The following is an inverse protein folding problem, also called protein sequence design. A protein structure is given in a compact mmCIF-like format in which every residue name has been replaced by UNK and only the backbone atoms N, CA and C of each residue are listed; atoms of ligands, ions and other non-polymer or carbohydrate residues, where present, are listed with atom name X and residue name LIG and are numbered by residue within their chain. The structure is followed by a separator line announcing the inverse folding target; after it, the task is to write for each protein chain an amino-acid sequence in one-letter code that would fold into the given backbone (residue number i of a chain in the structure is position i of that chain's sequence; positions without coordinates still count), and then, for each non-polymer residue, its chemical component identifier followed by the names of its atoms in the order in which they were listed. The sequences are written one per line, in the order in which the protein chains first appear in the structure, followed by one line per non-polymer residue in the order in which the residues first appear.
data_IF_727622977484
#
_entry.id   IF_727622977484
#
_cell.length_a   1.000
_cell.length_b   1.000
_cell.length_c   1.000
_cell.angle_alpha   90.00
_cell.angle_beta   90.00
_cell.angle_gamma   90.00
#
_symmetry.space_group_name_H-M   'P 1'
#
loop_
_entity.id
_entity.type
_entity.pdbx_description
1 polymer ?
#
# COMPACT_ATOMS: atom_id res chain seq x y z
N UNK A 1 -24.21 -80.91 29.92
CA UNK A 1 -23.64 -79.54 29.24
C UNK A 1 -22.68 -79.01 28.63
N UNK A 2 -23.14 -78.93 26.64
CA UNK A 2 -22.54 -78.99 25.95
C UNK A 2 -21.39 -77.66 25.53
N UNK A 3 -20.40 -78.15 24.80
CA UNK A 3 -19.72 -76.97 24.53
C UNK A 3 -20.60 -76.02 23.75
N UNK A 4 -21.29 -76.08 22.89
CA UNK A 4 -22.19 -75.13 22.35
C UNK A 4 -23.29 -74.55 23.23
N UNK A 5 -23.24 -74.71 24.65
CA UNK A 5 -24.23 -73.22 25.22
C UNK A 5 -23.05 -72.33 25.93
N UNK A 6 -21.64 -72.84 26.32
CA UNK A 6 -20.88 -72.18 26.09
C UNK A 6 -20.27 -70.99 25.19
N UNK A 7 -20.07 -71.41 24.14
CA UNK A 7 -19.84 -70.56 23.20
C UNK A 7 -20.78 -69.60 22.30
N UNK A 8 -22.36 -70.18 23.05
CA UNK A 8 -23.51 -68.87 22.68
C UNK A 8 -23.87 -67.91 23.43
N UNK A 9 -23.32 -68.48 25.08
CA UNK A 9 -23.07 -67.19 26.22
C UNK A 9 -21.77 -66.44 25.74
N UNK A 10 -20.94 -66.73 25.69
CA UNK A 10 -19.61 -65.79 25.08
C UNK A 10 -19.81 -64.97 23.73
N UNK A 11 -20.49 -65.13 22.69
CA UNK A 11 -21.24 -64.20 21.88
C UNK A 11 -22.12 -63.62 22.38
N UNK A 12 -23.00 -63.71 23.22
CA UNK A 12 -24.58 -62.88 23.66
C UNK A 12 -23.62 -61.64 24.31
N UNK A 13 -22.55 -62.27 25.60
CA UNK A 13 -21.84 -61.19 25.95
C UNK A 13 -20.58 -60.14 25.42
N UNK A 14 -20.07 -60.77 24.66
CA UNK A 14 -19.64 -59.56 23.51
C UNK A 14 -20.78 -58.74 22.54
N UNK A 15 -22.05 -59.16 22.19
CA UNK A 15 -22.58 -58.28 21.68
C UNK A 15 -23.41 -57.41 22.82
N UNK A 16 -23.43 -57.74 23.84
CA UNK A 16 -24.11 -56.81 24.70
C UNK A 16 -23.15 -55.52 25.19
N UNK A 17 -21.77 -55.77 25.45
CA UNK A 17 -20.97 -55.14 25.21
C UNK A 17 -21.35 -54.09 24.10
N UNK A 18 -20.78 -54.71 22.67
CA UNK A 18 -20.59 -53.61 21.85
C UNK A 18 -22.09 -52.91 21.55
N UNK A 19 -23.30 -53.35 22.15
CA UNK A 19 -24.51 -52.68 22.95
C UNK A 19 -24.51 -51.57 23.34
N UNK A 20 -23.45 -51.49 24.89
CA UNK A 20 -23.45 -50.48 25.87
C UNK A 20 -22.12 -49.92 24.99
N UNK A 21 -21.02 -50.32 24.51
CA UNK A 21 -20.23 -49.12 23.93
C UNK A 21 -20.76 -48.25 23.03
N UNK A 22 -21.64 -48.83 21.93
CA UNK A 22 -22.24 -48.11 20.84
C UNK A 22 -23.15 -46.60 21.63
N UNK A 23 -23.87 -47.07 22.61
CA UNK A 23 -25.01 -46.41 23.36
C UNK A 23 -23.97 -45.30 24.26
N UNK A 24 -22.71 -45.57 24.86
CA UNK A 24 -22.45 -44.71 25.23
C UNK A 24 -21.52 -43.68 24.16
N UNK A 25 -21.03 -44.07 23.14
CA UNK A 25 -20.58 -43.34 22.19
C UNK A 25 -21.46 -42.96 21.32
N UNK A 26 -23.04 -43.15 21.64
CA UNK A 26 -23.73 -41.80 20.91
C UNK A 26 -24.57 -40.78 21.70
N UNK A 27 -24.55 -41.61 23.19
CA UNK A 27 -24.74 -40.43 24.12
C UNK A 27 -23.67 -39.44 24.18
N UNK A 28 -22.07 -39.24 24.03
CA UNK A 28 -21.31 -38.68 23.87
C UNK A 28 -21.23 -37.70 22.95
N UNK A 29 -21.62 -38.16 21.55
CA UNK A 29 -22.48 -37.50 20.31
C UNK A 29 -23.62 -36.54 21.04
N UNK A 30 -24.35 -37.16 21.48
CA UNK A 30 -25.78 -36.14 21.62
C UNK A 30 -25.11 -35.18 22.39
N UNK A 31 -24.13 -35.08 23.55
CA UNK A 31 -23.80 -34.00 24.74
C UNK A 31 -23.19 -33.01 23.67
N UNK A 32 -22.14 -33.76 22.81
CA UNK A 32 -21.53 -32.57 22.14
C UNK A 32 -22.58 -31.78 20.77
N UNK A 33 -23.60 -32.51 20.31
CA UNK A 33 -24.36 -31.92 19.73
C UNK A 33 -25.07 -30.40 20.11
N UNK A 34 -25.29 -30.93 21.50
CA UNK A 34 -26.08 -30.14 22.29
C UNK A 34 -24.82 -28.78 22.54
N UNK A 35 -24.00 -29.29 22.91
CA UNK A 35 -22.43 -27.96 23.13
C UNK A 35 -22.34 -27.56 21.82
N UNK A 36 -22.20 -28.00 20.86
CA UNK A 36 -21.92 -27.44 19.62
C UNK A 36 -23.20 -26.67 19.40
N UNK A 37 -24.86 -26.83 19.15
CA UNK A 37 -25.55 -26.08 19.23
C UNK A 37 -25.78 -25.03 19.97
N UNK A 38 -24.92 -24.70 21.16
CA UNK A 38 -25.02 -23.49 21.74
C UNK A 38 -23.88 -22.51 21.63
N UNK A 39 -22.85 -23.42 21.37
CA UNK A 39 -21.72 -22.29 21.29
C UNK A 39 -21.75 -21.93 19.73
N UNK A 40 -23.09 -22.44 18.72
CA UNK A 40 -23.37 -21.50 17.61
C UNK A 40 -24.14 -20.49 17.96
N UNK A 41 -24.98 -20.85 18.76
CA UNK A 41 -25.88 -19.55 19.27
C UNK A 41 -25.09 -18.47 19.65
N UNK A 42 -24.23 -18.35 20.95
CA UNK A 42 -23.71 -17.68 20.79
C UNK A 42 -22.86 -17.21 20.24
N UNK A 43 -22.24 -17.77 19.31
CA UNK A 43 -21.52 -16.82 18.35
C UNK A 43 -22.59 -16.17 17.26
N UNK A 44 -23.33 -16.90 16.80
CA UNK A 44 -24.60 -15.75 16.33
C UNK A 44 -25.05 -14.74 17.03
N UNK A 45 -25.71 -14.79 18.19
CA UNK A 45 -25.96 -13.56 19.09
C UNK A 45 -24.96 -12.55 18.96
N UNK A 46 -23.23 -13.07 19.36
CA UNK A 46 -21.99 -12.34 19.31
C UNK A 46 -21.50 -11.41 17.75
N UNK A 47 -22.38 -11.96 16.72
CA UNK A 47 -22.59 -10.95 15.59
C UNK A 47 -23.21 -10.59 15.28
N UNK A 48 -24.67 -11.03 15.64
CA UNK A 48 -25.87 -9.79 14.90
C UNK A 48 -25.88 -8.52 15.99
N UNK A 49 -25.13 -8.66 17.40
CA UNK A 49 -25.36 -7.59 17.88
C UNK A 49 -23.90 -6.50 17.76
N UNK A 50 -23.45 -6.79 17.09
CA UNK A 50 -21.88 -5.48 16.45
C UNK A 50 -22.62 -4.76 15.42
N UNK A 51 -23.57 -4.69 14.56
CA UNK A 51 -24.16 -3.89 13.54
C UNK A 51 -24.90 -4.03 13.29
N UNK A 52 -26.09 -3.36 14.04
CA UNK A 52 -27.99 -3.06 13.43
C UNK A 52 -27.97 -3.29 12.07
N UNK A 53 -29.52 -3.37 11.42
CA UNK A 53 -30.00 -3.83 10.07
C UNK A 53 -29.83 -2.40 9.80
N UNK A 54 -30.50 -1.29 10.69
CA UNK A 54 -30.33 0.34 10.18
C UNK A 54 -28.48 0.50 10.02
N UNK A 55 -27.90 0.28 10.73
CA UNK A 55 -26.66 0.92 10.54
C UNK A 55 -26.03 0.08 8.97
N UNK A 56 -26.47 -1.06 8.21
CA UNK A 56 -25.96 -1.72 7.56
C UNK A 56 -26.48 -0.73 6.33
N UNK A 57 -28.04 -0.62 6.52
CA UNK A 57 -28.93 0.42 5.24
C UNK A 57 -28.08 1.61 5.33
N UNK A 58 -27.50 2.28 6.25
CA UNK A 58 -26.67 3.31 6.11
C UNK A 58 -25.76 3.27 5.53
N UNK A 59 -24.76 2.41 5.85
CA UNK A 59 -23.74 1.99 4.99
C UNK A 59 -23.79 1.58 3.56
N UNK A 60 -24.55 0.75 3.63
CA UNK A 60 -25.29 0.78 2.09
C UNK A 60 -25.60 1.92 0.66
N UNK A 61 -26.05 2.34 1.45
CA UNK A 61 -26.72 4.32 1.23
C UNK A 61 -25.32 5.04 1.15
N UNK A 62 -24.44 5.06 2.30
CA UNK A 62 -23.69 5.83 1.91
C UNK A 62 -22.48 5.55 0.96
N UNK A 63 -22.63 3.78 0.78
CA UNK A 63 -21.69 3.15 -0.21
C UNK A 63 -22.13 3.61 -2.07
N UNK A 64 -23.67 3.57 -1.88
CA UNK A 64 -23.77 3.95 -3.10
C UNK A 64 -23.83 5.22 -3.85
N UNK A 65 -23.94 6.37 -2.85
CA UNK A 65 -23.92 7.82 -2.89
C UNK A 65 -22.11 7.91 -3.43
N UNK A 66 -21.17 7.73 -2.47
CA UNK A 66 -19.58 7.51 -2.85
C UNK A 66 -19.78 7.03 -4.09
N UNK A 67 -20.07 5.80 -4.33
CA UNK A 67 -19.92 5.30 -5.94
C UNK A 67 -20.29 6.28 -6.87
N UNK A 68 -21.33 7.20 -6.94
CA UNK A 68 -22.03 7.80 -7.54
C UNK A 68 -21.27 8.90 -7.44
N UNK A 69 -20.84 9.38 -6.69
CA UNK A 69 -19.84 10.99 -6.62
C UNK A 69 -18.86 10.58 -7.44
N UNK A 70 -17.92 9.47 -6.80
CA UNK A 70 -16.82 8.66 -7.91
C UNK A 70 -16.80 8.99 -8.98
N UNK A 71 -17.88 8.65 -9.53
CA UNK A 71 -18.25 8.41 -11.42
C UNK A 71 -18.27 9.82 -11.49
N UNK A 72 -18.99 10.26 -11.06
CA UNK A 72 -19.50 12.15 -11.49
C UNK A 72 -17.90 12.71 -11.37
N UNK A 73 -17.13 12.46 -10.25
CA UNK A 73 -15.54 13.03 -10.64
C UNK A 73 -14.64 12.37 -11.66
N UNK A 74 -14.81 11.23 -11.62
CA UNK A 74 -14.28 10.56 -12.34
C UNK A 74 -14.03 10.71 -13.93
N UNK A 75 -15.41 11.85 -14.56
CA UNK A 75 -16.32 12.03 -15.43
C UNK A 75 -15.66 13.67 -15.24
N UNK A 76 -16.06 14.39 -14.78
CA UNK A 76 -15.26 15.58 -14.15
C UNK A 76 -13.85 15.44 -15.14
N UNK A 77 -13.02 15.07 -14.28
CA UNK A 77 -11.53 14.48 -14.71
C UNK A 77 -11.55 14.32 -16.56
N UNK A 78 -12.45 13.70 -16.41
CA UNK A 78 -11.86 13.09 -17.82
C UNK A 78 -12.73 14.18 -18.86
N UNK A 79 -13.58 14.86 -18.39
CA UNK A 79 -14.04 15.83 -19.20
C UNK A 79 -13.02 17.76 -19.37
N UNK A 80 -12.01 17.78 -18.34
CA UNK A 80 -10.94 18.46 -18.30
C UNK A 80 -9.48 17.68 -19.01
N UNK A 81 -9.86 16.70 -19.07
CA UNK A 81 -8.82 15.90 -19.98
C UNK A 81 -7.27 15.43 -19.16
N UNK A 82 -8.24 15.01 -18.10
CA UNK A 82 -7.18 14.32 -16.79
C UNK A 82 -7.53 13.64 -16.63
N UNK A 83 -6.86 12.22 -17.32
CA UNK A 83 -6.81 10.88 -16.93
C UNK A 83 -6.98 10.36 -15.12
N UNK A 84 -8.25 9.65 -14.92
CA UNK A 84 -8.60 9.27 -13.65
C UNK A 84 -7.89 8.33 -12.84
N UNK A 85 -7.54 7.27 -14.02
CA UNK A 85 -6.83 5.93 -13.89
C UNK A 85 -5.24 6.43 -13.24
N UNK A 86 -4.85 5.84 -12.46
CA UNK A 86 -3.57 6.66 -12.15
C UNK A 86 -2.64 5.15 -12.83
N UNK A 87 -2.43 4.80 -14.29
CA UNK A 87 -1.78 3.87 -14.50
C UNK A 87 -0.23 3.94 -14.56
N UNK A 88 0.66 4.73 -14.17
CA UNK A 88 2.16 4.49 -13.81
C UNK A 88 2.56 5.58 -13.28
N UNK A 89 3.62 5.65 -12.43
CA UNK A 89 4.59 6.55 -11.48
C UNK A 89 5.39 7.23 -12.77
N UNK A 90 5.45 8.45 -12.96
CA UNK A 90 6.62 8.67 -13.95
C UNK A 90 8.01 8.55 -13.46
N UNK A 91 8.39 9.45 -12.26
CA UNK A 91 9.52 9.07 -11.18
C UNK A 91 9.79 8.51 -10.31
N UNK A 92 11.13 8.10 -10.30
CA UNK A 92 11.72 7.98 -8.79
C UNK A 92 11.64 8.51 -8.20
N UNK A 93 11.72 8.17 -6.58
CA UNK A 93 11.81 8.65 -5.21
C UNK A 93 13.26 8.31 -4.62
N UNK A 94 13.67 9.82 -4.04
CA UNK A 94 15.15 9.97 -3.43
C UNK A 94 14.80 9.74 -1.80
N UNK A 95 16.00 8.75 -1.89
CA UNK A 95 15.31 8.01 -0.09
C UNK A 95 15.78 9.64 0.73
N UNK A 96 16.57 10.45 0.58
CA UNK A 96 16.25 11.55 1.10
C UNK A 96 14.72 12.17 2.00
N UNK A 97 13.82 12.01 0.37
CA UNK A 97 12.41 12.72 0.94
C UNK A 97 11.76 11.37 1.89
N UNK A 98 12.17 10.09 0.61
CA UNK A 98 11.15 9.09 1.61
C UNK A 98 11.66 8.56 3.05
N UNK A 99 12.84 9.36 3.71
CA UNK A 99 13.43 8.86 5.25
C UNK A 99 13.68 10.38 6.05
N UNK A 100 13.17 11.22 5.46
CA UNK A 100 13.39 12.58 5.71
C UNK A 100 13.13 12.94 7.14
N UNK A 101 12.56 12.30 7.77
CA UNK A 101 12.16 12.15 9.32
C UNK A 101 13.52 11.71 9.98
N UNK A 102 13.32 12.51 11.05
CA UNK A 102 14.62 12.27 11.80
C UNK A 102 15.01 10.87 12.72
N UNK A 103 13.78 10.33 13.12
CA UNK A 103 13.54 9.19 13.59
C UNK A 103 13.67 7.78 12.31
N UNK A 104 14.29 8.18 10.89
CA UNK A 104 14.74 7.08 10.05
C UNK A 104 16.34 8.10 10.02
N UNK A 105 17.04 8.75 10.38
CA UNK A 105 18.32 9.42 9.91
C UNK A 105 19.24 7.82 9.52
N UNK A 106 19.49 6.82 11.21
CA UNK A 106 20.45 6.29 10.95
C UNK A 106 20.42 5.48 9.99
N UNK A 107 18.87 4.88 9.30
CA UNK A 107 18.32 3.47 8.31
C UNK A 107 18.66 4.27 7.21
N UNK A 108 18.51 5.55 6.76
CA UNK A 108 18.43 6.43 5.55
C UNK A 108 20.04 6.54 5.06
N UNK A 109 21.07 6.77 6.40
CA UNK A 109 23.12 7.04 6.25
C UNK A 109 23.39 5.31 5.92
N UNK A 110 22.87 4.13 6.69
CA UNK A 110 23.42 3.08 6.11
C UNK A 110 22.88 2.89 4.63
N UNK A 111 21.73 2.70 4.22
CA UNK A 111 21.20 2.85 3.06
C UNK A 111 21.94 3.97 1.72
N UNK A 112 22.36 5.00 2.11
CA UNK A 112 23.15 5.75 1.26
C UNK A 112 24.50 5.19 1.12
N UNK A 113 25.21 4.73 2.24
CA UNK A 113 26.47 4.28 2.51
C UNK A 113 26.86 3.09 0.99
N UNK A 114 25.48 2.24 1.04
CA UNK A 114 25.72 1.72 0.13
C UNK A 114 25.14 1.78 -1.15
N UNK A 115 25.10 3.18 -1.46
CA UNK A 115 25.20 4.02 -2.88
C UNK A 115 23.59 3.95 -3.19
N UNK A 116 22.42 3.35 -2.24
CA UNK A 116 21.45 3.29 -2.89
C UNK A 116 20.45 4.35 -2.63
N UNK A 117 20.17 5.54 -4.22
CA UNK A 117 20.12 6.50 -3.96
C UNK A 117 18.04 6.84 -4.13
N UNK A 118 17.91 5.57 -4.61
CA UNK A 118 16.24 5.73 -4.98
C UNK A 118 15.35 4.48 -4.35
N UNK A 119 14.44 5.15 -3.34
CA UNK A 119 13.87 3.78 -3.40
C UNK A 119 12.73 3.06 -4.14
N UNK A 120 12.74 3.33 -5.53
CA UNK A 120 13.03 2.17 -6.23
C UNK A 120 13.33 1.09 -6.88
N UNK A 121 15.12 1.86 -6.16
CA UNK A 121 16.03 0.94 -6.63
C UNK A 121 16.53 -0.43 -4.63
N UNK A 122 15.77 0.50 -4.15
CA UNK A 122 15.55 -0.80 -3.10
C UNK A 122 14.79 -1.77 -3.00
N UNK A 123 15.17 -2.68 -2.18
CA UNK A 123 14.81 -4.29 -2.33
C UNK A 123 14.49 -4.66 -0.91
N UNK A 124 14.21 -5.78 -0.67
CA UNK A 124 14.16 -6.63 0.84
C UNK A 124 14.98 -6.43 1.24
N UNK A 125 15.86 -7.53 0.25
CA UNK A 125 17.21 -8.11 1.09
C UNK A 125 18.34 -6.93 1.63
N UNK A 126 17.90 -5.59 1.09
CA UNK A 126 19.02 -4.90 1.70
C UNK A 126 18.59 -4.27 3.17
N UNK A 127 17.77 -4.53 3.45
CA UNK A 127 17.05 -4.37 5.06
C UNK A 127 17.76 -5.50 6.24
N UNK A 128 18.51 -6.79 5.42
CA UNK A 128 19.10 -7.75 6.06
C UNK A 128 20.07 -7.21 6.59
N UNK A 129 21.09 -6.67 5.96
CA UNK A 129 22.34 -5.88 6.19
C UNK A 129 22.41 -4.83 7.00
N UNK A 130 21.09 -4.22 7.70
CA UNK A 130 21.13 -3.32 8.65
C UNK A 130 21.16 -4.28 10.00
N UNK A 131 21.43 -3.75 11.00
CA UNK A 131 21.46 -4.32 12.41
C UNK A 131 20.31 -4.36 13.01
N UNK A 132 19.72 -4.94 13.73
CA UNK A 132 18.46 -4.96 14.22
C UNK A 132 18.05 -4.40 15.12
N UNK A 133 19.17 -3.98 16.07
CA UNK A 133 19.72 -2.56 17.10
C UNK A 133 18.94 -1.51 16.60
N UNK A 134 19.36 -1.00 15.34
CA UNK A 134 19.04 0.67 14.63
C UNK A 134 17.40 0.80 15.20
N UNK A 135 17.78 2.06 15.33
CA UNK A 135 16.58 2.76 16.32
C UNK A 135 15.25 2.67 14.67
N UNK A 136 14.21 1.95 15.27
CA UNK A 136 13.35 2.55 14.50
C UNK A 136 13.60 1.77 12.93
N UNK A 137 14.13 0.39 13.33
CA UNK A 137 14.38 -0.52 11.80
C UNK A 137 12.94 -1.16 11.36
N UNK A 138 12.41 -1.56 12.51
CA UNK A 138 11.10 -2.20 12.07
C UNK A 138 10.18 -1.24 11.26
N UNK A 139 10.02 0.15 11.41
CA UNK A 139 9.05 0.89 11.27
C UNK A 139 9.55 1.66 9.71
N UNK A 140 10.66 1.64 9.52
CA UNK A 140 11.41 1.86 8.45
C UNK A 140 11.21 0.99 7.22
N UNK A 141 11.21 -1.01 7.51
CA UNK A 141 11.25 -1.35 6.88
C UNK A 141 9.44 -1.50 6.58
N UNK A 142 8.75 -1.28 7.40
CA UNK A 142 7.15 -1.12 7.27
C UNK A 142 6.80 -0.35 5.97
N UNK A 143 7.26 1.11 6.20
CA UNK A 143 7.30 1.96 5.48
C UNK A 143 7.53 1.77 4.02
N UNK A 144 8.73 0.93 3.69
CA UNK A 144 9.21 0.63 2.28
C UNK A 144 7.93 -0.32 1.99
N UNK A 145 7.75 -1.62 3.03
CA UNK A 145 7.04 -2.53 2.50
C UNK A 145 5.36 -1.91 2.14
N UNK A 146 5.08 -0.61 2.64
CA UNK A 146 3.52 -0.08 2.46
C UNK A 146 3.80 0.75 1.01
N UNK A 147 5.04 1.36 0.70
CA UNK A 147 5.18 1.83 -0.20
C UNK A 147 5.52 1.10 -1.22
N UNK A 148 5.63 -0.18 -1.60
CA UNK A 148 5.67 -1.83 -2.34
C UNK A 148 3.84 -1.60 -2.59
N UNK A 149 3.46 -1.61 -1.73
CA UNK A 149 1.77 -1.76 -1.92
C UNK A 149 1.36 -0.52 -2.43
N UNK A 150 1.68 0.88 -2.77
CA UNK A 150 1.22 1.86 -3.07
C UNK A 150 0.27 2.75 -1.80
N UNK A 151 0.98 2.67 -0.73
CA UNK A 151 0.55 3.17 0.65
C UNK A 151 2.03 4.36 0.78
N UNK A 152 1.09 5.35 0.69
CA UNK A 152 2.43 6.20 1.24
C UNK A 152 2.33 7.72 0.98
N UNK A 153 3.09 8.81 1.57
CA UNK A 153 2.10 9.79 2.09
C UNK A 153 1.68 10.98 0.55
N UNK A 154 1.10 11.89 0.83
CA UNK A 154 0.61 12.77 -0.59
C UNK A 154 2.40 13.40 -0.77
N UNK A 155 2.90 13.88 0.00
CA UNK A 155 4.66 14.27 -0.56
C UNK A 155 5.31 13.26 -1.53
N UNK A 156 5.28 12.06 -1.17
CA UNK A 156 5.84 11.22 -2.17
C UNK A 156 4.74 10.54 -3.58
N UNK A 157 3.81 10.74 -3.24
CA UNK A 157 2.30 11.18 -4.35
C UNK A 157 3.06 11.77 -5.15
N UNK A 158 3.11 13.30 -4.68
CA UNK A 158 3.80 14.27 -5.24
C UNK A 158 4.83 14.07 -6.22
N UNK A 159 5.88 13.94 -5.43
CA UNK A 159 7.04 13.13 -6.26
C UNK A 159 7.11 12.46 -7.50
N UNK A 160 6.70 10.98 -7.14
CA UNK A 160 6.36 10.03 -7.68
C UNK A 160 5.92 10.39 -8.99
N UNK A 161 4.50 11.71 -8.79
CA UNK A 161 3.69 11.63 -10.10
C UNK A 161 4.42 13.11 -10.93
N UNK A 162 5.05 14.30 -10.26
CA UNK A 162 5.68 15.29 -10.68
C UNK A 162 7.21 15.49 -10.42
N UNK A 163 7.84 14.68 -10.20
CA UNK A 163 9.20 15.09 -9.92
C UNK A 163 10.03 15.77 -8.83
N UNK A 164 10.40 16.61 -9.01
CA UNK A 164 11.03 17.85 -8.31
C UNK A 164 10.78 18.63 -8.25
N UNK A 165 10.77 19.71 -7.19
CA UNK A 165 10.60 21.17 -7.53
C UNK A 165 11.42 21.89 -8.51
N UNK A 166 11.12 22.89 -9.21
CA UNK A 166 12.08 23.23 -10.53
C UNK A 166 13.19 24.02 -9.10
N UNK A 167 12.52 24.82 -8.26
CA UNK A 167 12.87 25.56 -7.18
C UNK A 167 14.29 25.13 -6.77
N UNK A 168 14.46 23.43 -6.95
CA UNK A 168 15.70 22.52 -6.45
C UNK A 168 16.61 22.47 -7.53
N UNK A 169 15.95 22.64 -8.67
CA UNK A 169 16.97 22.31 -10.03
C UNK A 169 17.95 23.50 -10.64
N UNK A 170 16.77 24.26 -10.70
CA UNK A 170 17.21 25.74 -11.12
C UNK A 170 17.25 27.01 -10.04
N UNK A 171 17.31 26.75 -8.57
CA UNK A 171 17.62 27.41 -7.89
C UNK A 171 18.84 28.54 -7.90
N UNK A 172 19.44 28.76 -8.74
CA UNK A 172 20.75 29.63 -9.00
C UNK A 172 20.54 30.66 -10.38
N UNK A 173 19.39 30.10 -11.04
CA UNK A 173 18.80 31.23 -11.92
C UNK A 173 17.44 32.19 -11.58
N UNK A 174 16.99 33.04 -10.60
CA UNK A 174 16.35 33.94 -10.33
C UNK A 174 15.64 34.22 -11.15
N UNK A 175 15.76 34.47 -12.41
CA UNK A 175 14.87 35.08 -13.56
C UNK A 175 14.39 34.24 -13.85
N UNK A 176 14.58 32.81 -14.26
CA UNK A 176 13.95 31.70 -14.61
C UNK A 176 12.77 31.47 -13.77
N UNK A 177 13.29 31.02 -12.42
CA UNK A 177 12.61 30.90 -11.75
C UNK A 177 11.20 31.75 -11.30
N UNK A 178 11.02 32.98 -11.52
CA UNK A 178 10.22 34.06 -11.80
C UNK A 178 9.58 33.53 -12.76
N UNK A 179 10.03 33.32 -14.27
CA UNK A 179 8.78 33.19 -15.20
C UNK A 179 8.39 31.81 -15.31
N UNK A 180 8.84 31.05 -14.51
CA UNK A 180 8.56 29.66 -13.99
C UNK A 180 7.28 29.92 -13.21
N UNK A 181 7.52 30.66 -12.16
CA UNK A 181 6.24 31.11 -11.21
C UNK A 181 4.95 32.20 -12.02
N UNK A 182 5.59 32.87 -13.07
CA UNK A 182 4.68 33.74 -13.59
C UNK A 182 3.68 32.77 -14.49
N UNK A 183 4.35 31.21 -15.33
CA UNK A 183 3.75 30.52 -15.92
C UNK A 183 2.98 29.36 -14.72
N UNK A 184 2.80 29.12 -13.53
CA UNK A 184 2.53 28.38 -12.59
C UNK A 184 3.32 26.58 -12.49
N UNK A 185 4.15 27.04 -13.33
CA UNK A 185 5.25 25.73 -13.10
C UNK A 185 6.16 25.87 -11.91
N UNK A 186 5.54 24.41 -11.66
CA UNK A 186 6.41 24.65 -10.19
C UNK A 186 7.19 23.59 -10.20
N UNK A 187 7.15 22.24 -10.63
CA UNK A 187 7.40 20.81 -10.59
C UNK A 187 8.22 20.38 -12.57
N UNK A 188 9.33 19.63 -12.30
CA UNK A 188 9.63 19.16 -13.41
C UNK A 188 9.05 18.69 -14.43
N UNK A 189 7.91 18.18 -14.02
CA UNK A 189 6.92 17.30 -15.13
C UNK A 189 6.14 18.57 -15.78
N UNK A 190 5.76 19.46 -15.21
CA UNK A 190 5.07 21.06 -16.00
C UNK A 190 6.26 21.15 -17.06
N UNK A 191 7.65 21.62 -16.83
CA UNK A 191 8.04 21.60 -17.89
C UNK A 191 8.53 20.56 -19.03
N UNK A 192 7.98 19.39 -18.99
CA UNK A 192 8.23 18.61 -20.04
C UNK A 192 8.39 18.63 -20.99
N UNK A 193 6.76 19.72 -21.63
CA UNK A 193 6.91 20.49 -22.98
C UNK A 193 7.16 21.83 -23.12
N UNK A 194 7.91 22.30 -22.06
CA UNK A 194 8.09 23.67 -22.09
C UNK A 194 8.98 24.06 -23.09
N UNK A 195 8.42 25.41 -24.11
CA UNK A 195 9.22 25.73 -25.07
C UNK A 195 10.53 26.34 -24.49
N UNK A 196 11.47 25.81 -24.30
CA UNK A 196 13.16 26.76 -23.70
C UNK A 196 13.60 27.91 -24.79
N UNK A 197 13.33 27.41 -25.76
CA UNK A 197 13.31 28.48 -26.81
C UNK A 197 12.78 30.15 -26.82
N UNK A 198 11.40 30.00 -26.62
CA UNK A 198 10.88 30.90 -25.80
C UNK A 198 11.52 31.97 -24.98
N UNK A 199 12.62 31.26 -24.01
CA UNK A 199 13.08 32.17 -23.20
C UNK A 199 13.97 33.33 -24.00
N UNK A 200 14.90 33.09 -25.23
CA UNK A 200 15.16 34.53 -25.83
C UNK A 200 14.24 35.45 -26.03
N UNK A 201 13.19 35.32 -25.78
CA UNK A 201 12.26 36.74 -25.45
C UNK A 201 12.27 37.44 -24.37
N UNK A 202 12.52 36.75 -22.97
CA UNK A 202 12.76 37.05 -21.98
C UNK A 202 14.50 37.47 -21.62
N UNK A 203 15.25 37.49 -22.97
CA UNK A 203 16.46 38.33 -22.75
C UNK A 203 17.76 37.18 -22.55
N UNK A 204 17.13 35.97 -22.30
CA UNK A 204 18.03 34.71 -22.44
C UNK A 204 19.29 34.27 -23.15
N UNK A 205 20.57 34.18 -23.31
CA UNK A 205 21.43 33.86 -24.74
C UNK A 205 21.40 32.36 -24.63
N UNK A 206 21.79 32.14 -25.63
CA UNK A 206 21.40 30.67 -26.46
C UNK A 206 22.57 29.82 -25.28
N UNK A 207 23.23 29.88 -24.87
CA UNK A 207 24.71 29.05 -23.87
C UNK A 207 23.73 28.55 -22.52
N UNK A 208 22.75 29.87 -22.62
CA UNK A 208 22.21 29.44 -20.99
C UNK A 208 21.23 28.67 -20.99
N UNK A 209 20.34 28.79 -22.52
CA UNK A 209 19.21 27.88 -22.56
C UNK A 209 19.60 26.77 -22.54
N UNK A 210 20.56 26.60 -23.40
CA UNK A 210 21.31 25.36 -23.75
C UNK A 210 21.65 24.30 -22.77
N UNK A 211 22.21 25.21 -21.23
CA UNK A 211 22.83 24.60 -19.74
C UNK A 211 21.38 24.19 -19.43
N UNK A 212 19.94 24.89 -19.27
CA UNK A 212 19.03 24.69 -18.79
C UNK A 212 18.21 23.44 -19.39
N UNK A 213 18.41 23.22 -20.65
CA UNK A 213 17.96 22.00 -21.13
C UNK A 213 18.77 20.75 -20.68
N UNK A 214 19.89 20.84 -20.69
CA UNK A 214 21.03 19.96 -20.64
C UNK A 214 20.90 19.46 -19.35
N UNK A 215 20.15 20.43 -18.24
CA UNK A 215 19.90 20.16 -16.85
C UNK A 215 18.33 19.49 -16.54
N UNK A 216 17.61 19.65 -17.50
CA UNK A 216 16.04 19.37 -16.99
C UNK A 216 16.71 17.64 -18.03
N UNK A 217 17.35 17.70 -18.84
CA UNK A 217 17.75 16.25 -19.61
C UNK A 217 18.60 15.44 -18.37
N UNK A 218 19.02 15.68 -17.74
CA UNK A 218 20.27 14.80 -17.10
C UNK A 218 18.86 14.28 -15.95
N UNK A 219 18.62 15.73 -15.19
CA UNK A 219 17.33 14.78 -14.57
C UNK A 219 16.47 13.76 -14.76
N UNK A 220 16.21 14.15 -16.12
CA UNK A 220 15.29 12.77 -16.77
C UNK A 220 15.41 11.77 -16.60
N UNK A 221 16.89 11.85 -17.52
CA UNK A 221 17.71 10.25 -17.89
C UNK A 221 17.80 9.80 -16.34
N UNK A 222 18.07 10.46 -15.41
CA UNK A 222 18.29 10.20 -13.67
C UNK A 222 17.12 9.20 -13.00
N UNK A 223 16.18 10.43 -12.61
CA UNK A 223 15.02 10.27 -12.16
C UNK A 223 13.58 9.78 -12.69
N UNK A 224 13.30 9.80 -14.45
CA UNK A 224 12.19 9.10 -14.87
C UNK A 224 12.44 7.57 -14.72
N UNK A 225 11.27 6.96 -14.76
CA UNK A 225 10.90 5.65 -15.02
C UNK A 225 10.68 5.08 -15.97
#
# INVERSE_FOLDING_TARGET
MGLGDFLFKEKEEKYLKQIEDLQNKLKKQEEEIIKLKYDIEVVTQERDSRISGKQLEIFERNLKQNMESSKKYRELLVSYRINPEKNQYKYKVELKYFYSEKKFQEVFNILSEKNILFVNNLKEEDFNDIPKETKNFDDAKQRFLDYKNGKFSWDIVTLTNKGEKLSKIYSKSKKLMTIFSELYLEYMDDITNFDFLSLKSYGFKTPQIEEFIQKRDEYYKECRI
#
